data_IF_213905677718
#
_entry.id   IF_213905677718
#
_cell.length_a   1.000
_cell.length_b   1.000
_cell.length_c   1.000
_cell.angle_alpha   90.00
_cell.angle_beta   90.00
_cell.angle_gamma   90.00
#
_symmetry.space_group_name_H-M   'P 1'
#
loop_
_entity.id
_entity.type
_entity.pdbx_description
1 polymer ?
#
# COMPACT_ATOMS: atom_id res chain seq x y z
N UNK A 1 11.93 3.20 12.52
CA UNK A 1 11.26 3.08 11.42
C UNK A 1 12.73 1.69 10.52
N UNK A 2 11.99 0.63 10.37
CA UNK A 2 12.49 -0.59 9.16
C UNK A 2 11.91 -0.25 8.64
N UNK A 3 12.62 -0.71 7.48
CA UNK A 3 12.35 -0.83 5.73
C UNK A 3 12.72 -1.68 5.59
N UNK A 4 11.61 -2.55 5.37
CA UNK A 4 11.60 -4.13 4.78
C UNK A 4 11.82 -4.03 3.45
N UNK A 5 13.04 -3.90 2.93
CA UNK A 5 13.20 -4.37 1.47
C UNK A 5 12.71 -6.10 0.76
N UNK A 6 11.96 -5.96 0.03
CA UNK A 6 11.11 -7.17 -0.08
C UNK A 6 12.05 -8.06 -1.65
N UNK A 7 13.28 -9.08 -1.02
CA UNK A 7 13.74 -9.95 -1.96
C UNK A 7 13.35 -10.98 -1.29
N UNK A 8 11.82 -11.77 -1.70
CA UNK A 8 10.89 -13.00 -1.37
C UNK A 8 10.94 -14.31 -1.75
N UNK A 9 12.22 -14.18 -3.07
CA UNK A 9 12.66 -15.39 -3.69
C UNK A 9 12.66 -16.95 -2.91
N UNK A 10 13.48 -16.74 -1.91
CA UNK A 10 13.72 -17.77 -0.98
C UNK A 10 12.03 -18.20 -0.72
N UNK A 11 11.75 -17.33 -0.03
CA UNK A 11 10.01 -17.98 0.10
C UNK A 11 9.28 -18.60 -0.64
N UNK A 12 9.34 -17.89 -1.53
CA UNK A 12 8.29 -18.88 -2.95
C UNK A 12 8.97 -19.89 -3.25
N UNK A 13 10.54 -19.86 -3.25
CA UNK A 13 10.71 -21.32 -3.64
C UNK A 13 10.38 -22.41 -2.43
N UNK A 14 10.13 -21.93 -0.81
CA UNK A 14 9.61 -22.88 -0.29
C UNK A 14 8.10 -23.06 -0.34
N UNK A 15 7.40 -22.09 -0.48
CA UNK A 15 6.41 -22.39 -0.38
C UNK A 15 5.27 -21.26 -1.92
N UNK A 16 5.77 -22.02 -2.82
CA UNK A 16 5.05 -21.82 -4.09
C UNK A 16 3.73 -21.36 -4.22
N UNK A 17 2.99 -21.95 -3.13
CA UNK A 17 1.68 -21.49 -3.57
C UNK A 17 1.19 -20.15 -3.11
N UNK A 18 2.26 -19.58 -2.57
CA UNK A 18 2.25 -17.61 -1.97
C UNK A 18 2.88 -17.06 -3.25
N UNK A 19 2.83 -17.43 -4.39
CA UNK A 19 2.98 -16.73 -5.27
C UNK A 19 1.69 -15.99 -5.93
N UNK A 20 1.75 -14.74 -6.25
CA UNK A 20 1.08 -13.86 -6.55
C UNK A 20 0.61 -14.15 -8.34
N UNK A 21 -0.50 -14.53 -9.00
CA UNK A 21 -0.35 -14.78 -10.46
C UNK A 21 -1.33 -14.08 -11.28
N UNK A 22 -0.29 -13.28 -12.75
CA UNK A 22 -1.68 -12.79 -13.38
C UNK A 22 -2.48 -14.07 -14.10
N UNK A 23 -3.52 -13.44 -14.80
CA UNK A 23 -4.81 -14.60 -15.41
C UNK A 23 -4.09 -15.41 -16.07
N UNK A 24 -3.15 -15.54 -16.97
CA UNK A 24 -2.59 -16.77 -17.78
C UNK A 24 -1.63 -17.40 -16.90
N UNK A 25 -1.39 -17.09 -15.62
CA UNK A 25 -0.76 -17.96 -14.71
C UNK A 25 0.70 -17.73 -14.90
N UNK A 26 1.28 -16.60 -14.83
CA UNK A 26 2.34 -16.10 -14.91
C UNK A 26 2.66 -15.47 -13.48
N UNK A 27 3.15 -15.77 -12.70
CA UNK A 27 4.24 -14.90 -11.84
C UNK A 27 4.07 -13.45 -11.91
N UNK A 28 3.42 -12.59 -11.08
CA UNK A 28 3.29 -11.45 -11.13
C UNK A 28 4.60 -10.65 -10.57
N UNK A 29 5.29 -10.23 -11.66
CA UNK A 29 6.27 -9.15 -11.34
C UNK A 29 6.49 -7.78 -12.00
N UNK A 30 6.71 -6.66 -10.88
CA UNK A 30 6.57 -5.47 -11.21
C UNK A 30 7.56 -4.73 -10.29
N UNK A 31 8.29 -3.70 -10.66
CA UNK A 31 9.07 -2.91 -10.20
C UNK A 31 10.45 -3.96 -9.50
N UNK A 32 10.57 -4.80 -10.82
CA UNK A 32 12.09 -5.36 -10.37
C UNK A 32 11.62 -6.95 -9.10
N UNK A 33 10.23 -7.16 -8.68
CA UNK A 33 10.13 -8.23 -7.69
C UNK A 33 9.16 -8.80 -8.03
N UNK A 34 8.99 -10.51 -7.99
CA UNK A 34 8.10 -11.02 -8.09
C UNK A 34 7.66 -10.76 -6.37
N UNK A 35 5.93 -10.97 -6.63
CA UNK A 35 4.78 -10.58 -5.32
C UNK A 35 4.56 -12.03 -4.92
N UNK A 36 4.35 -12.24 -3.46
CA UNK A 36 3.36 -12.96 -3.03
C UNK A 36 2.43 -12.74 -2.77
N UNK A 37 1.53 -13.66 -2.99
CA UNK A 37 -0.36 -13.02 -3.05
C UNK A 37 -0.69 -12.73 -1.37
N UNK A 38 -0.74 -11.30 -1.27
CA UNK A 38 -1.21 -10.60 -0.30
C UNK A 38 -2.80 -10.55 0.16
N UNK A 39 -3.76 -11.44 -0.42
CA UNK A 39 -4.44 -11.87 -0.23
C UNK A 39 -4.43 -13.63 0.33
N UNK A 40 -3.60 -14.23 0.52
CA UNK A 40 -3.28 -15.57 1.02
C UNK A 40 -3.29 -15.71 2.70
N UNK A 41 -3.51 -16.22 3.50
CA UNK A 41 -3.91 -16.03 4.63
C UNK A 41 -2.55 -16.22 5.37
N UNK A 42 -1.98 -17.56 4.92
CA UNK A 42 -0.69 -17.61 5.13
C UNK A 42 0.66 -17.00 5.29
N UNK A 43 0.60 -15.43 4.14
CA UNK A 43 1.29 -14.39 3.45
C UNK A 43 1.13 -13.13 4.77
N UNK A 44 -0.34 -13.41 5.13
CA UNK A 44 -1.22 -12.00 5.69
C UNK A 44 -0.54 -12.87 7.31
N UNK A 45 -0.60 -14.09 7.66
CA UNK A 45 0.10 -13.99 8.77
C UNK A 45 1.33 -14.05 8.88
N UNK A 46 2.38 -14.51 7.90
CA UNK A 46 3.68 -13.98 7.77
C UNK A 46 4.11 -12.88 8.15
N UNK A 47 3.37 -12.02 7.60
CA UNK A 47 3.44 -10.40 7.60
C UNK A 47 3.18 -9.95 8.90
N UNK A 48 2.10 -10.60 9.35
CA UNK A 48 1.65 -10.05 10.95
C UNK A 48 2.38 -10.86 12.09
N UNK A 49 3.02 -11.33 12.41
CA UNK A 49 3.74 -12.07 12.80
C UNK A 49 5.31 -11.62 13.07
N UNK A 50 6.01 -11.21 11.48
CA UNK A 50 6.89 -10.01 11.67
C UNK A 50 6.86 -8.87 12.35
N UNK A 51 5.35 -8.23 11.76
CA UNK A 51 5.29 -6.80 12.71
C UNK A 51 4.84 -7.05 14.10
N UNK A 52 4.59 -8.46 14.58
CA UNK A 52 4.10 -8.42 16.11
C UNK A 52 5.68 -8.70 16.97
N UNK A 53 6.76 -9.22 16.48
CA UNK A 53 7.96 -9.01 16.82
C UNK A 53 8.36 -8.10 16.46
N UNK A 54 8.27 -7.27 15.52
CA UNK A 54 9.30 -5.55 15.71
C UNK A 54 8.72 -4.92 17.11
N UNK A 55 7.27 -5.05 17.15
CA UNK A 55 6.51 -4.20 18.36
C UNK A 55 7.07 -4.77 19.41
N UNK A 56 7.11 -5.89 19.52
CA UNK A 56 7.12 -6.63 20.83
C UNK A 56 8.38 -6.51 21.58
N UNK A 57 9.93 -6.77 20.19
CA UNK A 57 10.69 -7.31 20.87
C UNK A 57 11.87 -6.05 20.92
N UNK A 58 11.57 -5.30 20.15
CA UNK A 58 12.07 -3.65 19.53
C UNK A 58 11.46 -2.91 20.25
N UNK A 59 12.47 -2.18 20.95
CA UNK A 59 12.07 -0.08 21.14
C UNK A 59 11.76 0.81 19.91
N UNK A 60 10.54 0.45 20.11
CA UNK A 60 9.96 1.00 18.28
C UNK A 60 8.91 1.77 18.73
N UNK A 61 8.46 3.44 18.18
CA UNK A 61 7.67 4.25 18.23
C UNK A 61 6.26 3.79 17.26
N UNK A 62 6.44 2.73 16.41
CA UNK A 62 5.41 2.16 15.76
C UNK A 62 6.20 1.56 13.89
N UNK A 63 5.32 1.38 13.45
CA UNK A 63 5.47 0.72 12.67
C UNK A 63 5.37 1.57 10.55
N UNK A 64 6.25 1.61 10.27
CA UNK A 64 5.57 2.58 8.73
C UNK A 64 5.68 1.37 7.56
N UNK A 65 4.25 1.34 6.74
CA UNK A 65 4.35 0.54 5.82
C UNK A 65 4.94 1.33 4.52
N UNK A 66 5.64 0.94 3.42
CA UNK A 66 5.86 1.05 2.27
C UNK A 66 4.67 1.21 1.42
N UNK A 67 5.10 1.52 0.09
CA UNK A 67 4.40 1.48 -0.98
C UNK A 67 3.70 0.17 -1.34
N UNK A 68 4.38 -1.12 -0.83
CA UNK A 68 4.26 -2.02 -0.89
C UNK A 68 3.09 -3.04 -0.07
N UNK A 69 3.17 -2.55 1.02
CA UNK A 69 2.19 -2.66 2.71
C UNK A 69 0.74 -2.36 2.74
N UNK A 70 -0.12 -2.50 2.66
CA UNK A 70 -0.68 -3.55 2.01
C UNK A 70 -1.07 -2.95 0.53
N UNK A 71 0.09 -3.90 -0.36
CA UNK A 71 -0.42 -3.75 -1.57
C UNK A 71 -0.06 -4.80 -2.79
N UNK A 72 -1.21 -4.93 -3.90
CA UNK A 72 -0.67 -5.82 -5.07
C UNK A 72 -0.68 -5.67 -6.59
N UNK A 73 0.19 -5.35 -7.77
CA UNK A 73 0.06 -5.08 -8.69
C UNK A 73 -1.35 -5.45 -9.35
N UNK A 74 -2.40 -4.45 -9.96
CA UNK A 74 -3.39 -4.31 -10.39
C UNK A 74 -3.99 -5.97 -10.96
N UNK A 75 -2.84 -6.33 -12.32
CA UNK A 75 -2.96 -7.66 -12.68
C UNK A 75 -2.94 -8.67 -11.73
N UNK A 76 -2.79 -8.64 -10.79
CA UNK A 76 -2.83 -10.18 -9.89
C UNK A 76 -4.26 -10.43 -9.08
N UNK A 77 -4.05 -11.74 -8.54
CA UNK A 77 -4.96 -12.21 -7.72
C UNK A 77 -5.72 -13.23 -8.69
N UNK A 78 -5.55 -13.98 -9.49
CA UNK A 78 -5.92 -14.70 -10.86
C UNK A 78 -5.17 -16.21 -10.07
N UNK A 79 -4.67 -16.69 -8.73
CA UNK A 79 -3.89 -17.47 -8.52
C UNK A 79 -5.39 -18.73 -8.02
N UNK A 80 -5.53 -19.52 -7.96
CA UNK A 80 -6.66 -20.74 -7.38
C UNK A 80 -7.00 -20.41 -6.48
N UNK A 81 -6.35 -19.54 -4.81
CA UNK A 81 -6.98 -19.31 -3.80
C UNK A 81 -8.14 -18.33 -4.41
N UNK A 82 -7.20 -17.24 -4.64
CA UNK A 82 -8.44 -15.54 -4.75
C UNK A 82 -9.18 -16.05 -6.10
N UNK A 83 -9.20 -17.13 -6.66
CA UNK A 83 -10.28 -17.23 -7.86
C UNK A 83 -11.48 -18.16 -7.45
N UNK A 84 -10.99 -19.19 -6.15
CA UNK A 84 -12.44 -19.96 -5.33
C UNK A 84 -12.84 -18.68 -4.30
N UNK A 85 -11.89 -17.60 -3.66
CA UNK A 85 -12.64 -16.65 -2.89
C UNK A 85 -13.87 -16.07 -3.39
N UNK A 86 -13.52 -15.51 -4.73
CA UNK A 86 -14.38 -14.65 -5.40
C UNK A 86 -15.01 -15.43 -6.14
N UNK A 87 -15.27 -16.61 -6.81
CA UNK A 87 -16.09 -17.24 -7.00
C UNK A 87 -17.22 -17.75 -5.67
N UNK A 88 -16.83 -17.84 -4.51
CA UNK A 88 -17.43 -17.54 -3.16
C UNK A 88 -18.33 -16.93 -2.59
N UNK A 89 -17.68 -15.78 -2.99
CA UNK A 89 -18.49 -14.37 -2.60
C UNK A 89 -19.49 -13.68 -3.36
N UNK A 90 -19.00 -14.14 -5.00
CA UNK A 90 -19.97 -13.15 -6.13
C UNK A 90 -20.61 -14.43 -6.82
N UNK A 91 -20.52 -15.59 -6.81
CA UNK A 91 -21.00 -16.60 -7.41
C UNK A 91 -20.92 -16.16 -9.06
N UNK A 92 -19.36 -16.05 -9.68
CA UNK A 92 -18.97 -15.66 -10.57
C UNK A 92 -17.37 -15.95 -10.86
N UNK A 93 -16.69 -16.27 -11.90
CA UNK A 93 -15.17 -16.34 -11.96
C UNK A 93 -15.10 -15.07 -11.79
N UNK A 94 -13.66 -14.75 -11.46
CA UNK A 94 -12.93 -13.33 -12.00
C UNK A 94 -13.20 -12.58 -13.04
N UNK A 95 -13.37 -11.33 -13.63
CA UNK A 95 -13.45 -10.93 -15.03
C UNK A 95 -12.10 -11.08 -15.50
N UNK A 96 -12.23 -10.91 -17.18
CA UNK A 96 -11.38 -10.86 -17.79
C UNK A 96 -10.52 -9.97 -18.03
N UNK A 97 -11.19 -8.52 -17.71
CA UNK A 97 -10.49 -7.18 -17.56
C UNK A 97 -10.20 -6.77 -16.05
N UNK A 98 -8.57 -7.25 -15.98
CA UNK A 98 -7.92 -6.98 -14.19
C UNK A 98 -8.63 -5.36 -14.25
N UNK A 99 -8.76 -4.86 -15.16
CA UNK A 99 -9.23 -3.33 -14.22
C UNK A 99 -10.51 -3.03 -14.58
N UNK A 100 -11.47 -4.33 -14.14
CA UNK A 100 -12.55 -4.09 -14.17
C UNK A 100 -12.88 -2.84 -12.96
N UNK A 101 -13.75 -2.27 -12.58
CA UNK A 101 -13.83 -1.81 -11.58
C UNK A 101 -14.03 -1.99 -9.81
N UNK A 102 -15.67 -3.24 -10.07
CA UNK A 102 -16.03 -4.05 -9.24
C UNK A 102 -14.87 -4.64 -8.95
N UNK A 103 -14.08 -5.68 -9.85
CA UNK A 103 -12.73 -6.46 -9.12
C UNK A 103 -11.36 -5.72 -8.79
N UNK A 104 -11.31 -4.77 -9.28
CA UNK A 104 -10.38 -3.92 -8.50
C UNK A 104 -10.87 -3.12 -6.72
N UNK A 105 -12.31 -2.61 -6.86
CA UNK A 105 -12.37 -2.35 -5.66
C UNK A 105 -12.62 -4.00 -4.25
N UNK A 106 -13.01 -4.75 -4.79
CA UNK A 106 -12.89 -6.39 -4.23
C UNK A 106 -12.01 -6.91 -3.58
N UNK A 107 -10.70 -6.32 -4.77
CA UNK A 107 -9.67 -7.12 -4.33
C UNK A 107 -8.85 -5.84 -3.58
N UNK A 108 -9.56 -4.63 -3.60
CA UNK A 108 -8.98 -3.14 -2.57
C UNK A 108 -9.42 -3.61 -1.48
N UNK A 109 -10.59 -4.21 -1.39
CA UNK A 109 -11.01 -4.38 0.09
C UNK A 109 -10.24 -5.67 1.03
N UNK A 110 -10.41 -6.65 0.34
CA UNK A 110 -9.47 -7.60 0.75
C UNK A 110 -8.52 -7.20 1.57
N UNK A 111 -7.44 -6.45 0.65
CA UNK A 111 -6.06 -5.53 1.40
C UNK A 111 -6.65 -4.84 2.44
N UNK A 112 -7.65 -4.04 2.62
CA UNK A 112 -8.09 -3.35 3.19
C UNK A 112 -8.32 -4.35 4.70
N UNK A 113 -8.91 -5.39 4.76
CA UNK A 113 -9.54 -6.05 5.51
C UNK A 113 -8.13 -6.44 6.34
N UNK A 114 -7.24 -6.63 5.79
CA UNK A 114 -5.63 -7.33 5.98
C UNK A 114 -5.26 -6.30 6.91
N UNK A 115 -5.28 -4.64 6.42
CA UNK A 115 -4.83 -3.56 6.61
C UNK A 115 -5.82 -3.49 8.23
N UNK A 116 -6.83 -4.05 8.39
CA UNK A 116 -7.56 -3.62 9.33
C UNK A 116 -6.87 -4.28 10.77
N UNK A 117 -6.68 -5.87 10.09
CA UNK A 117 -6.47 -6.67 11.23
C UNK A 117 -4.81 -6.67 11.40
N UNK A 118 -3.75 -6.25 11.09
CA UNK A 118 -2.78 -5.58 11.06
C UNK A 118 -2.79 -4.49 11.91
N UNK A 119 -3.24 -3.60 11.65
CA UNK A 119 -3.62 -2.10 12.56
C UNK A 119 -3.90 -2.59 14.15
N UNK A 120 -5.29 -3.54 14.02
CA UNK A 120 -5.72 -3.94 15.67
C UNK A 120 -4.77 -4.95 16.04
N UNK A 121 -3.94 -5.64 15.47
CA UNK A 121 -2.50 -6.18 16.00
C UNK A 121 -1.83 -5.35 16.69
N UNK A 122 -1.26 -4.45 15.73
CA UNK A 122 -0.49 -3.41 16.88
C UNK A 122 -0.83 -2.41 18.20
N UNK A 123 -2.29 -2.54 17.74
CA UNK A 123 -2.82 -1.47 18.52
C UNK A 123 -3.28 -2.48 20.04
N UNK A 124 -3.22 -3.60 19.70
CA UNK A 124 -3.39 -4.46 20.94
C UNK A 124 -1.88 -5.17 21.55
N UNK A 125 -0.67 -5.03 20.77
CA UNK A 125 0.27 -5.10 21.38
C UNK A 125 1.08 -3.69 22.56
N UNK A 126 0.72 -2.57 21.52
CA UNK A 126 1.12 -1.40 21.81
C UNK A 126 0.29 -0.53 21.29
N UNK A 127 -0.70 0.27 22.56
CA UNK A 127 -1.51 1.07 21.89
C UNK A 127 -1.32 2.19 21.67
N UNK A 128 0.37 2.73 21.98
CA UNK A 128 0.47 3.65 21.44
C UNK A 128 1.37 3.56 20.14
N UNK A 129 1.17 2.84 19.96
CA UNK A 129 2.42 2.70 18.38
C UNK A 129 1.98 3.11 17.12
N UNK A 130 3.02 3.80 16.39
CA UNK A 130 1.92 4.65 15.69
C UNK A 130 1.73 3.77 14.21
N UNK A 131 0.54 3.85 13.54
CA UNK A 131 1.11 3.16 12.16
C UNK A 131 0.51 3.94 11.05
N UNK A 132 2.01 4.12 10.23
CA UNK A 132 2.14 5.24 9.00
C UNK A 132 2.08 4.01 7.94
N UNK A 133 1.18 4.42 6.27
CA UNK A 133 1.69 4.32 5.34
C UNK A 133 1.81 4.69 4.23
N UNK A 134 2.30 4.75 3.12
CA UNK A 134 3.40 5.59 2.58
C UNK A 134 3.31 5.10 0.85
N UNK A 135 1.66 4.98 0.66
CA UNK A 135 1.40 4.79 -0.66
C UNK A 135 1.56 5.72 -1.92
N UNK A 136 1.34 5.09 -3.20
CA UNK A 136 1.48 6.44 -3.98
C UNK A 136 0.29 7.23 -4.23
N UNK A 137 0.30 8.02 -4.67
CA UNK A 137 -0.96 9.02 -4.74
C UNK A 137 -2.26 8.58 -5.56
N UNK A 138 -3.54 9.35 -4.80
CA UNK A 138 -4.44 8.82 -5.21
C UNK A 138 -5.32 9.26 -6.54
N UNK A 139 -5.95 8.61 -7.32
CA UNK A 139 -6.13 7.19 -7.45
C UNK A 139 -5.19 6.28 -8.04
N UNK A 140 -3.82 6.71 -8.32
CA UNK A 140 -3.14 5.80 -8.95
C UNK A 140 -2.66 4.10 -7.78
N UNK A 141 -2.44 4.57 -6.47
CA UNK A 141 -2.44 3.25 -5.88
C UNK A 141 -3.52 2.50 -5.81
N UNK A 142 -4.69 2.84 -6.36
CA UNK A 142 -5.98 2.43 -5.79
C UNK A 142 -6.04 1.38 -7.53
N UNK A 143 -5.76 2.03 -8.59
CA UNK A 143 -5.73 1.84 -10.07
C UNK A 143 -4.56 0.60 -10.50
N UNK A 144 -3.37 0.85 -9.26
CA UNK A 144 -2.18 -0.07 -9.85
C UNK A 144 -1.64 -1.00 -8.78
N UNK A 145 -1.81 -0.97 -7.90
CA UNK A 145 -1.48 -1.20 -6.27
C UNK A 145 -2.24 -1.71 -5.09
N UNK A 146 -3.79 -1.93 -5.94
CA UNK A 146 -5.21 -2.23 -5.11
C UNK A 146 -5.24 -1.48 -3.88
N UNK A 147 -4.63 -0.15 -3.23
CA UNK A 147 -4.78 0.51 -2.22
C UNK A 147 -5.27 1.53 -2.44
N UNK A 148 -6.81 1.35 -1.12
CA UNK A 148 -7.41 2.18 -1.42
C UNK A 148 -7.85 3.16 0.03
N UNK A 149 -6.31 4.20 0.14
CA UNK A 149 -5.97 4.89 1.36
C UNK A 149 -6.88 6.03 1.65
N UNK A 150 -8.39 5.76 0.90
CA UNK A 150 -9.57 6.92 1.42
C UNK A 150 -10.39 6.01 2.30
N UNK A 151 -10.84 5.14 2.15
CA UNK A 151 -11.26 3.91 2.93
C UNK A 151 -10.20 3.44 4.20
N UNK A 152 -9.08 3.46 3.73
CA UNK A 152 -8.18 3.34 5.01
C UNK A 152 -8.47 4.31 5.98
N UNK A 153 -8.16 5.92 5.76
CA UNK A 153 -8.60 7.10 6.48
C UNK A 153 -9.61 6.66 7.09
N UNK A 154 -10.72 6.61 6.34
CA UNK A 154 -12.89 6.92 6.55
C UNK A 154 -12.82 5.40 7.67
N UNK A 155 -11.87 4.10 8.22
CA UNK A 155 -12.31 3.54 8.66
C UNK A 155 -11.15 3.70 9.77
N UNK A 156 -10.42 4.34 9.77
CA UNK A 156 -9.20 4.69 10.72
C UNK A 156 -7.96 4.12 10.97
N UNK A 157 -7.81 3.43 9.68
CA UNK A 157 -6.85 1.95 9.76
C UNK A 157 -5.40 2.32 9.48
N UNK A 158 -5.18 4.05 9.58
CA UNK A 158 -3.75 4.73 9.81
C UNK A 158 -3.69 5.51 10.64
N UNK A 159 -2.60 5.91 11.29
CA UNK A 159 -2.58 7.57 11.88
C UNK A 159 -1.93 8.33 11.01
N UNK A 160 -1.45 7.99 10.40
CA UNK A 160 -0.17 8.82 9.18
C UNK A 160 -0.30 8.26 8.08
N UNK A 161 -0.88 8.91 6.58
CA UNK A 161 0.03 8.63 5.79
C UNK A 161 0.51 9.76 5.15
N UNK A 162 1.63 9.37 4.08
CA UNK A 162 2.49 10.00 3.22
C UNK A 162 2.79 9.53 1.60
N UNK A 163 1.15 9.82 1.15
CA UNK A 163 1.64 9.82 -0.22
C UNK A 163 2.79 10.29 -1.06
N UNK A 164 3.14 9.28 -1.46
CA UNK A 164 4.70 9.60 -2.62
C UNK A 164 4.69 10.98 -3.31
N UNK A 165 4.30 11.56 -3.49
CA UNK A 165 4.50 12.98 -4.48
C UNK A 165 5.93 13.01 -4.90
N UNK A 166 6.40 12.11 -6.43
CA UNK A 166 7.55 12.15 -6.97
C UNK A 166 7.37 13.23 -7.60
N UNK A 167 7.41 14.52 -7.72
CA UNK A 167 7.60 15.61 -9.13
C UNK A 167 8.90 16.08 -8.84
N UNK A 168 9.12 16.09 -10.39
CA UNK A 168 10.47 16.93 -10.63
C UNK A 168 10.45 18.44 -10.22
N UNK A 169 8.75 19.22 -10.54
CA UNK A 169 8.89 20.65 -10.78
C UNK A 169 7.62 20.79 -9.65
N UNK A 170 7.95 21.77 -9.15
CA UNK A 170 6.77 22.64 -8.03
C UNK A 170 5.44 22.84 -8.31
N UNK A 171 5.30 23.15 -10.12
CA UNK A 171 4.03 23.32 -10.32
C UNK A 171 3.18 21.84 -10.17
N UNK A 172 3.78 20.71 -10.97
CA UNK A 172 2.80 19.47 -10.64
C UNK A 172 3.06 18.77 -9.24
N UNK A 173 4.04 19.06 -8.40
CA UNK A 173 3.93 18.66 -7.19
C UNK A 173 2.94 19.53 -6.56
N UNK A 174 3.03 20.62 -6.88
CA UNK A 174 1.73 21.61 -5.92
C UNK A 174 0.03 20.91 -6.42
N UNK A 175 0.04 20.63 -7.69
CA UNK A 175 -1.21 20.05 -7.95
C UNK A 175 -1.31 18.71 -7.41
N UNK A 176 -0.43 17.92 -7.13
CA UNK A 176 -1.00 16.90 -6.44
C UNK A 176 -1.35 16.68 -5.14
N UNK A 177 -1.04 18.08 -4.22
CA UNK A 177 -0.53 18.27 -3.02
C UNK A 177 -2.43 18.90 -2.97
N UNK A 178 -2.97 19.37 -3.77
CA UNK A 178 -4.06 20.36 -3.68
C UNK A 178 -5.10 19.17 -3.96
N UNK A 179 -5.40 18.22 -5.18
CA UNK A 179 -6.23 16.92 -5.32
C UNK A 179 -6.09 16.00 -3.87
N UNK A 180 -5.32 15.88 -3.40
CA UNK A 180 -4.80 14.90 -2.28
C UNK A 180 -6.10 15.85 -0.98
N UNK A 181 -5.67 16.93 -0.73
CA UNK A 181 -6.46 17.70 0.05
C UNK A 181 -7.13 17.54 -0.56
N UNK A 182 -7.94 18.16 -1.33
CA UNK A 182 -9.41 17.75 -1.76
C UNK A 182 -9.90 16.61 -2.20
N UNK A 183 -9.23 15.22 -1.75
CA UNK A 183 -10.08 13.95 -2.06
C UNK A 183 -10.44 13.64 -0.19
N UNK A 184 -9.10 13.91 0.38
CA UNK A 184 -9.03 13.62 2.08
C UNK A 184 -9.37 14.87 2.83
N UNK A 185 -10.20 15.18 2.40
CA UNK A 185 -10.72 16.94 3.26
C UNK A 185 -10.96 17.12 4.52
N UNK A 186 -11.75 15.75 5.42
CA UNK A 186 -12.24 15.29 6.62
C UNK A 186 -10.53 15.11 7.23
N UNK A 187 -9.47 14.63 6.38
CA UNK A 187 -8.14 13.67 7.02
C UNK A 187 -7.35 14.33 6.99
N UNK A 188 -7.35 15.91 6.30
CA UNK A 188 -6.10 16.51 5.75
C UNK A 188 -5.14 16.71 6.77
N UNK A 189 -5.13 16.62 8.03
CA UNK A 189 -4.22 16.60 9.61
C UNK A 189 -3.41 15.36 9.69
N UNK A 190 -3.90 14.27 9.02
CA UNK A 190 -3.12 13.02 9.03
C UNK A 190 -2.32 12.79 8.01
N UNK A 191 -2.13 13.74 6.78
CA UNK A 191 -1.47 13.36 5.61
C UNK A 191 0.21 14.38 5.65
N UNK A 192 0.98 13.68 5.92
CA UNK A 192 2.98 14.16 5.67
C UNK A 192 2.73 13.72 4.59
N UNK A 193 3.05 14.25 3.05
CA UNK A 193 3.15 13.74 2.10
C UNK A 193 4.39 13.48 1.68
N UNK A 194 5.42 12.76 1.28
CA UNK A 194 6.64 12.10 0.74
C UNK A 194 7.13 13.36 -0.41
N UNK A 195 8.47 13.41 0.02
CA UNK A 195 9.17 14.48 -1.25
C UNK A 195 10.52 13.77 -1.23
N UNK A 196 10.55 13.56 -2.65
CA UNK A 196 11.40 12.76 -3.32
C UNK A 196 12.54 13.74 -3.95
N UNK A 197 13.81 13.59 -2.94
CA UNK A 197 14.95 14.39 -3.89
C UNK A 197 15.22 14.33 -5.14
N UNK A 198 15.61 13.31 -5.97
CA UNK A 198 15.33 12.77 -7.02
C UNK A 198 14.07 12.11 -7.68
N UNK A 199 13.19 12.12 -8.63
CA UNK A 199 11.97 12.20 -9.30
C UNK A 199 12.21 11.46 -10.28
N UNK A 200 12.00 10.15 -10.78
CA UNK A 200 12.25 9.84 -12.27
C UNK A 200 13.75 10.38 -12.90
N UNK A 201 14.83 9.82 -11.82
CA UNK A 201 16.03 10.21 -12.67
C UNK A 201 16.52 11.23 -12.76
N UNK A 202 15.56 12.86 -12.44
CA UNK A 202 16.36 14.00 -12.49
C UNK A 202 15.87 14.38 -10.98
N UNK A 203 16.92 15.07 -10.19
CA UNK A 203 16.79 16.07 -9.38
C UNK A 203 15.79 17.08 -9.16
N UNK A 204 14.96 17.36 -7.53
CA UNK A 204 14.35 18.49 -7.51
C UNK A 204 15.41 19.87 -6.89
N UNK A 205 15.31 20.85 -8.00
CA UNK A 205 16.37 22.25 -7.39
C UNK A 205 15.80 22.26 -6.18
N UNK A 206 16.89 22.97 -5.42
CA UNK A 206 16.84 23.68 -3.91
C UNK A 206 15.61 24.70 -3.87
N UNK A 207 15.57 25.43 -4.82
CA UNK A 207 14.14 26.09 -5.01
C UNK A 207 12.43 25.84 -4.70
N UNK A 208 12.47 24.63 -5.49
CA UNK A 208 11.50 24.02 -5.64
C UNK A 208 11.44 23.02 -4.44
N UNK A 209 12.43 22.34 -3.64
CA UNK A 209 12.29 21.62 -2.44
C UNK A 209 11.77 22.83 -1.26
N UNK A 210 12.19 24.14 -1.29
CA UNK A 210 11.40 24.97 -0.36
C UNK A 210 10.00 25.28 -0.83
N UNK A 211 9.76 25.36 -1.87
CA UNK A 211 8.03 25.83 -2.13
C UNK A 211 7.11 24.21 -1.87
N UNK A 212 8.13 23.18 -1.75
CA UNK A 212 7.63 22.19 -1.17
C UNK A 212 7.12 22.42 -0.08
N UNK A 213 8.21 22.29 0.75
CA UNK A 213 8.06 22.62 2.50
C UNK A 213 6.90 23.35 2.48
N UNK A 214 6.92 24.30 2.00
CA UNK A 214 6.39 25.62 2.06
C UNK A 214 5.00 25.29 1.97
N UNK A 215 4.25 25.15 0.99
CA UNK A 215 3.32 24.49 0.46
C UNK A 215 2.59 22.81 1.18
N UNK A 216 3.23 22.13 1.83
CA UNK A 216 2.93 21.37 2.70
C UNK A 216 2.73 21.75 4.23
N UNK A 217 3.45 23.32 4.38
CA UNK A 217 3.22 23.58 6.33
C UNK A 217 1.94 24.64 6.30
N UNK A 218 1.51 25.43 4.61
CA UNK A 218 1.01 26.33 4.59
C UNK A 218 -1.02 25.50 4.49
N UNK A 219 -1.04 24.18 4.46
CA UNK A 219 -1.92 23.67 3.86
C UNK A 219 -3.08 23.57 5.31
#
# INVERSE_FOLDING_TARGET
MLLLTCQWRTYLEQYPHWQALERDGVPVKRGGLTWMNGFHPEVQQFMQSLIAEIITNYDVDGIQGCDRLPALPVTAGYDAYTKAKYQAACSQAPPHNYQDNNWIQWRADLLTEFLAQMYQGVKRIKPQAIVSLSPAVYPFCLNNLLQDPKTWLDQGLCDIIHPQIYRSDFWRYNQEVKKISQSFKRSVTKFAPGIAFTANGKDVSEGDLIKYIKTNRDR
#
